data_IF_001543916189
#
_entry.id   IF_001543916189
#
_cell.length_a   1.000
_cell.length_b   1.000
_cell.length_c   1.000
_cell.angle_alpha   90.00
_cell.angle_beta   90.00
_cell.angle_gamma   90.00
#
_symmetry.space_group_name_H-M   'P 1'
#
loop_
_entity.id
_entity.type
_entity.pdbx_description
1 polymer ?
#
# COMPACT_ATOMS: atom_id res chain seq x y z
N UNK A 1 -11.03 -1.44 41.70
CA UNK A 1 -11.41 -1.09 40.14
C UNK A 1 -9.96 -0.33 39.28
N UNK A 2 -9.50 -1.38 38.37
CA UNK A 2 -8.44 -0.66 37.37
C UNK A 2 -9.04 0.54 36.56
N UNK A 3 -8.73 1.42 36.80
CA UNK A 3 -9.12 2.45 36.17
C UNK A 3 -8.90 2.01 34.37
N UNK A 4 -9.82 1.76 33.48
CA UNK A 4 -9.36 1.33 31.77
C UNK A 4 -9.00 2.57 31.56
N UNK A 5 -7.54 3.33 31.82
CA UNK A 5 -7.27 4.36 30.85
C UNK A 5 -5.88 3.94 30.27
N UNK A 6 -5.40 2.84 29.43
CA UNK A 6 -4.69 1.93 29.05
C UNK A 6 -4.48 2.47 27.69
N UNK A 7 -5.30 2.69 26.39
CA UNK A 7 -5.35 2.83 25.26
C UNK A 7 -4.74 4.41 24.91
N UNK A 8 -4.93 5.08 25.13
CA UNK A 8 -4.82 6.79 24.91
C UNK A 8 -3.70 6.88 25.15
N UNK A 9 -3.61 6.54 26.75
CA UNK A 9 -2.35 7.20 27.10
C UNK A 9 -0.96 6.10 26.50
N UNK A 10 -1.12 4.71 26.59
CA UNK A 10 -0.34 3.89 25.29
C UNK A 10 -0.05 4.46 24.23
N UNK A 11 -1.10 5.03 23.42
CA UNK A 11 -0.56 5.69 22.08
C UNK A 11 0.51 6.79 22.50
N UNK A 12 0.11 8.05 23.54
CA UNK A 12 0.75 8.67 23.53
C UNK A 12 2.27 8.95 24.03
N UNK A 13 3.07 7.85 24.89
CA UNK A 13 3.58 7.04 24.94
C UNK A 13 4.58 6.46 24.26
N UNK A 14 3.98 6.27 22.87
CA UNK A 14 4.57 5.93 21.94
C UNK A 14 5.13 7.02 20.88
N UNK A 15 4.86 8.56 21.18
CA UNK A 15 4.95 9.53 20.51
C UNK A 15 6.34 10.34 21.44
N UNK A 16 6.78 9.62 22.56
CA UNK A 16 7.20 10.63 23.34
C UNK A 16 8.62 11.02 22.89
N UNK A 17 9.21 10.17 22.08
CA UNK A 17 10.20 10.62 20.72
C UNK A 17 10.45 11.10 19.76
N UNK A 18 9.24 11.50 19.38
CA UNK A 18 8.96 11.77 17.71
C UNK A 18 9.09 13.47 18.36
N UNK A 19 9.52 14.02 17.19
CA UNK A 19 9.31 15.83 16.55
C UNK A 19 7.56 16.38 16.95
N UNK A 20 7.69 17.75 17.95
CA UNK A 20 6.58 17.88 17.89
C UNK A 20 5.29 18.10 16.75
N UNK A 21 5.68 18.46 15.52
CA UNK A 21 5.21 18.32 14.51
C UNK A 21 3.97 16.93 13.96
N UNK A 22 4.44 15.88 14.68
CA UNK A 22 3.85 14.28 14.96
C UNK A 22 3.28 13.74 16.03
N UNK A 23 3.44 15.14 16.84
CA UNK A 23 2.44 14.33 18.26
C UNK A 23 1.14 14.07 18.02
N UNK A 24 0.64 13.41 18.27
CA UNK A 24 -0.49 12.87 18.46
C UNK A 24 -1.54 14.15 19.21
N UNK A 25 -2.76 14.82 18.43
CA UNK A 25 -3.32 15.42 18.73
C UNK A 25 -4.87 15.20 18.67
N UNK A 26 -5.32 15.44 20.33
CA UNK A 26 -6.93 15.44 20.87
C UNK A 26 -7.09 16.44 20.52
N UNK A 27 -8.47 17.17 19.46
CA UNK A 27 -9.20 18.33 19.78
C UNK A 27 -11.18 17.54 20.76
N UNK A 28 -11.02 18.24 21.97
CA UNK A 28 -12.39 17.77 22.05
C UNK A 28 -13.44 19.23 22.02
N UNK A 29 -14.33 19.03 20.70
CA UNK A 29 -15.64 20.11 20.69
C UNK A 29 -16.66 19.40 21.67
N UNK A 30 -17.51 20.13 22.27
CA UNK A 30 -18.61 19.62 22.77
C UNK A 30 -19.94 19.11 21.64
N UNK A 31 -19.70 17.83 21.77
CA UNK A 31 -20.58 16.50 21.01
C UNK A 31 -19.62 16.04 20.16
N UNK A 32 -18.34 16.19 19.99
CA UNK A 32 -17.07 15.31 18.67
C UNK A 32 -15.91 15.39 19.36
N UNK A 33 -15.59 13.92 19.01
CA UNK A 33 -14.31 13.98 19.21
C UNK A 33 -13.75 13.90 17.87
N UNK A 34 -12.47 14.82 17.83
CA UNK A 34 -11.59 14.54 16.68
C UNK A 34 -10.23 14.45 17.07
N UNK A 35 -9.82 12.77 16.29
CA UNK A 35 -8.83 12.22 17.04
C UNK A 35 -7.84 12.38 15.51
N UNK A 36 -6.92 12.72 15.59
CA UNK A 36 -5.63 12.92 14.95
C UNK A 36 -4.46 12.12 15.09
N UNK A 37 -3.86 10.67 14.39
CA UNK A 37 -3.27 10.00 14.80
C UNK A 37 -2.47 10.02 13.72
N UNK A 38 -1.04 10.34 13.64
CA UNK A 38 -0.08 10.39 12.95
C UNK A 38 0.71 9.16 13.06
N UNK A 39 0.46 8.00 12.06
CA UNK A 39 0.95 6.66 12.26
C UNK A 39 2.14 6.38 12.09
N UNK A 40 3.04 5.93 12.74
CA UNK A 40 4.77 5.94 12.67
C UNK A 40 5.11 5.13 11.40
N UNK A 41 4.05 4.49 10.97
CA UNK A 41 4.22 3.33 9.62
C UNK A 41 3.54 4.14 8.17
N UNK A 42 2.65 5.26 8.61
CA UNK A 42 2.15 5.74 7.27
C UNK A 42 3.34 7.21 6.90
N UNK A 43 4.40 6.74 6.88
CA UNK A 43 4.84 8.23 5.86
C UNK A 43 4.22 8.11 4.79
N UNK A 44 3.94 9.56 4.45
CA UNK A 44 3.71 10.40 3.03
C UNK A 44 5.04 10.26 2.53
N UNK A 45 5.99 9.19 2.37
CA UNK A 45 7.29 9.10 1.67
C UNK A 45 6.24 8.62 0.81
N UNK A 46 6.31 9.77 -0.41
CA UNK A 46 6.12 9.36 -1.93
C UNK A 46 7.79 8.30 -2.10
N UNK A 47 8.24 6.99 -1.95
CA UNK A 47 9.14 6.43 -1.95
C UNK A 47 8.98 6.78 -3.56
N UNK A 48 9.79 7.65 -4.43
CA UNK A 48 10.28 7.89 -5.24
C UNK A 48 11.12 6.86 -5.71
N UNK A 49 10.25 5.30 -6.25
CA UNK A 49 10.86 4.37 -6.64
C UNK A 49 11.74 4.58 -8.22
N UNK A 50 13.52 4.63 -7.58
CA UNK A 50 14.26 5.10 -8.78
C UNK A 50 13.85 3.18 -9.73
N UNK A 51 12.85 3.59 -10.33
CA UNK A 51 12.65 2.27 -11.11
C UNK A 51 13.24 2.12 -12.39
N UNK A 52 14.87 3.39 -12.90
CA UNK A 52 15.20 3.17 -13.51
C UNK A 52 16.38 1.91 -13.38
N UNK A 53 16.31 1.43 -14.65
CA UNK A 53 17.61 -0.09 -15.02
C UNK A 53 16.61 -0.83 -15.01
N UNK A 54 14.94 -0.98 -13.97
CA UNK A 54 14.49 -2.02 -13.51
C UNK A 54 13.98 -2.58 -14.64
N UNK A 55 13.43 -3.92 -15.19
CA UNK A 55 12.66 -4.57 -16.22
C UNK A 55 11.18 -4.49 -15.63
N UNK A 56 10.21 -4.22 -16.71
CA UNK A 56 8.76 -4.47 -16.37
C UNK A 56 8.35 -5.37 -15.61
N UNK A 57 8.58 -6.28 -15.15
CA UNK A 57 8.61 -7.46 -14.77
C UNK A 57 8.47 -7.01 -13.07
N UNK A 58 10.15 -6.40 -12.85
CA UNK A 58 10.65 -5.84 -11.43
C UNK A 58 9.63 -4.74 -11.24
N UNK A 59 9.58 -4.11 -11.76
CA UNK A 59 8.70 -2.97 -11.67
C UNK A 59 6.83 -3.06 -11.13
N UNK A 60 6.68 -4.35 -11.61
CA UNK A 60 5.17 -4.49 -10.95
C UNK A 60 5.34 -5.17 -9.85
N UNK A 61 6.20 -6.02 -9.17
CA UNK A 61 6.95 -6.94 -8.28
C UNK A 61 7.41 -5.92 -7.51
N UNK A 62 7.89 -4.83 -7.30
CA UNK A 62 7.99 -3.44 -6.63
C UNK A 62 6.69 -3.32 -6.21
N UNK A 63 6.34 -2.63 -7.16
CA UNK A 63 4.70 -1.97 -6.92
C UNK A 63 3.79 -3.02 -5.81
N UNK A 64 4.04 -4.03 -6.29
CA UNK A 64 2.55 -5.05 -5.44
C UNK A 64 3.44 -5.75 -3.72
N UNK A 65 4.97 -5.53 -4.17
CA UNK A 65 5.39 -5.51 -2.55
C UNK A 65 5.72 -4.16 -1.93
N UNK A 66 4.70 -3.31 -2.10
CA UNK A 66 4.83 -1.76 -1.56
C UNK A 66 3.47 -1.72 -1.23
N UNK A 67 2.93 -1.19 -2.29
CA UNK A 67 1.36 -1.12 -2.23
C UNK A 67 0.64 -2.29 -1.69
N UNK A 68 1.21 -3.68 -2.13
CA UNK A 68 -0.31 -4.45 -2.79
C UNK A 68 -0.47 -5.22 -3.57
N UNK A 69 -1.93 -6.30 -3.22
CA UNK A 69 -2.56 -6.21 -4.23
C UNK A 69 -2.83 -5.26 -5.55
N UNK A 70 -3.27 -5.09 -6.53
CA UNK A 70 -3.87 -4.27 -7.39
C UNK A 70 -4.11 -4.92 -8.48
N UNK A 71 -5.21 -4.21 -9.01
CA UNK A 71 -6.28 -4.77 -10.68
C UNK A 71 -4.99 -4.68 -11.49
N UNK A 72 -5.31 -5.46 -12.56
CA UNK A 72 -4.41 -5.26 -13.86
C UNK A 72 -4.03 -4.00 -14.60
N UNK A 73 -5.69 -3.14 -14.61
CA UNK A 73 -6.00 -1.65 -14.92
C UNK A 73 -4.32 -0.58 -14.77
N UNK A 74 -4.79 -0.44 -13.23
CA UNK A 74 -3.66 0.16 -12.29
C UNK A 74 -2.16 -0.33 -12.97
N UNK A 75 -1.73 -1.65 -12.69
CA UNK A 75 -0.61 -2.14 -12.75
C UNK A 75 0.09 -1.40 -14.53
N UNK A 76 -1.30 -1.90 -15.52
CA UNK A 76 -1.01 -1.34 -16.86
C UNK A 76 -0.72 0.52 -16.98
N UNK A 77 -1.30 1.21 -16.41
CA UNK A 77 -0.91 2.73 -16.62
C UNK A 77 -0.01 3.36 -15.33
N UNK A 78 0.56 1.92 -14.16
CA UNK A 78 1.67 2.50 -13.56
C UNK A 78 2.84 2.28 -14.67
N UNK A 79 2.74 1.36 -15.57
CA UNK A 79 3.52 1.57 -16.47
C UNK A 79 3.82 1.90 -18.35
N UNK A 80 2.38 2.75 -18.06
CA UNK A 80 2.29 3.55 -19.51
C UNK A 80 2.06 2.38 -20.57
N UNK A 81 1.39 1.61 -20.52
CA UNK A 81 1.19 0.57 -21.63
C UNK A 81 -0.10 0.61 -22.39
N UNK A 82 -0.36 1.06 -23.18
CA UNK A 82 -1.22 1.44 -23.90
C UNK A 82 -2.10 0.19 -24.49
N UNK A 83 -1.49 -0.53 -24.91
CA UNK A 83 -2.73 -1.91 -25.10
C UNK A 83 -2.58 -2.60 -23.93
N UNK A 84 -3.44 -3.41 -23.61
CA UNK A 84 -3.27 -4.16 -22.39
C UNK A 84 -3.09 -5.62 -22.93
N UNK A 85 -3.47 -6.22 -24.58
CA UNK A 85 -2.54 -7.39 -24.55
C UNK A 85 -1.22 -7.43 -24.39
N UNK A 86 -0.88 -6.62 -25.11
CA UNK A 86 0.67 -6.54 -24.88
C UNK A 86 1.32 -6.82 -23.44
N UNK A 87 0.56 -5.84 -22.82
CA UNK A 87 1.41 -5.65 -20.73
C UNK A 87 0.76 -7.16 -20.66
N UNK A 88 -0.26 -7.83 -20.88
CA UNK A 88 -0.47 -9.00 -20.43
C UNK A 88 0.46 -10.22 -20.90
N UNK A 89 0.76 -10.12 -22.43
CA UNK A 89 1.60 -10.87 -22.85
C UNK A 89 3.22 -10.75 -22.48
N UNK A 90 3.80 -9.79 -22.30
CA UNK A 90 5.15 -9.08 -22.37
C UNK A 90 5.52 -9.55 -20.50
N UNK A 91 4.76 -8.92 -19.65
CA UNK A 91 4.53 -8.57 -18.18
C UNK A 91 3.96 -9.50 -17.41
N UNK A 92 2.88 -9.57 -17.79
CA UNK A 92 1.63 -10.57 -16.23
C UNK A 92 2.15 -11.83 -16.64
N UNK A 93 1.66 -12.46 -18.19
CA UNK A 93 1.74 -13.80 -18.48
C UNK A 93 2.82 -14.65 -17.79
N UNK A 94 3.86 -13.43 -18.33
CA UNK A 94 5.55 -14.64 -18.00
C UNK A 94 5.53 -14.36 -16.52
N UNK A 95 5.13 -13.31 -15.34
CA UNK A 95 4.95 -13.84 -14.43
C UNK A 95 4.07 -15.03 -13.21
N UNK A 96 3.30 -14.83 -13.91
CA UNK A 96 2.47 -15.80 -13.78
C UNK A 96 2.76 -17.29 -13.83
N UNK A 97 3.79 -17.22 -14.71
CA UNK A 97 4.20 -18.51 -15.75
C UNK A 97 5.74 -19.00 -14.31
N UNK A 98 6.14 -17.93 -13.99
CA UNK A 98 7.21 -18.02 -13.35
C UNK A 98 6.85 -18.84 -11.73
N UNK A 99 5.30 -18.11 -11.40
CA UNK A 99 4.65 -18.10 -9.99
C UNK A 99 5.17 -17.24 -9.19
N UNK A 100 5.87 -16.53 -9.78
CA UNK A 100 5.82 -14.93 -8.68
C UNK A 100 4.65 -14.39 -8.56
N UNK A 101 3.88 -14.27 -9.87
CA UNK A 101 2.50 -14.08 -9.11
C UNK A 101 1.71 -14.72 -9.36
N UNK A 102 0.60 -14.21 -8.58
CA UNK A 102 -1.37 -14.74 -9.27
C UNK A 102 -2.32 -14.11 -9.22
N UNK A 103 -3.52 -14.42 -10.21
CA UNK A 103 -4.59 -13.84 -10.16
C UNK A 103 -5.60 -14.04 -8.51
N UNK A 104 -5.52 -13.27 -8.34
CA UNK A 104 -6.81 -13.80 -6.95
C UNK A 104 -8.57 -13.33 -7.99
N UNK A 105 -9.30 -13.64 -7.79
CA UNK A 105 -10.70 -13.57 -8.86
C UNK A 105 -10.54 -14.48 -10.22
N UNK A 106 -11.75 -14.17 -10.96
CA UNK A 106 -12.02 -14.49 -12.27
C UNK A 106 -11.24 -13.85 -13.12
N UNK A 107 -10.85 -14.13 -14.37
CA UNK A 107 -9.84 -13.61 -14.96
C UNK A 107 -10.42 -12.44 -15.83
N UNK A 108 -12.10 -12.55 -16.27
CA UNK A 108 -12.30 -11.43 -16.73
C UNK A 108 -13.22 -10.51 -15.58
N UNK A 109 -13.09 -10.48 -14.10
CA UNK A 109 -13.53 -9.42 -12.91
C UNK A 109 -13.10 -8.68 -12.86
N UNK A 110 -13.86 -7.28 -13.09
CA UNK A 110 -13.20 -6.22 -12.40
C UNK A 110 -12.72 -5.61 -11.32
N UNK A 111 -13.07 -6.95 -10.47
CA UNK A 111 -12.41 -6.99 -9.00
C UNK A 111 -11.32 -7.99 -8.69
N UNK A 112 -10.94 -8.13 -10.03
CA UNK A 112 -9.78 -9.22 -9.57
C UNK A 112 -8.78 -8.94 -9.50
N UNK A 113 -7.74 -9.14 -8.87
CA UNK A 113 -6.53 -8.96 -8.20
C UNK A 113 -5.57 -9.75 -8.21
N UNK A 114 -4.06 -8.68 -8.67
CA UNK A 114 -2.94 -9.31 -8.98
C UNK A 114 -2.13 -9.23 -7.28
N UNK A 115 -1.69 -10.88 -7.39
CA UNK A 115 -0.79 -10.85 -5.55
C UNK A 115 0.01 -11.68 -6.60
N UNK A 116 1.73 -11.21 -5.03
CA UNK A 116 2.53 -11.75 -5.27
C UNK A 116 2.01 -13.01 -4.49
N UNK A 117 2.41 -14.09 -5.05
CA UNK A 117 2.75 -15.71 -4.73
C UNK A 117 3.46 -15.90 -3.35
N UNK A 118 3.34 -16.18 -1.94
CA UNK A 118 3.89 -16.15 -1.15
C UNK A 118 5.06 -17.91 -0.99
#
# INVERSE_FOLDING_TARGET
MERGGTGFQTMIESYKACPDEIQPVVSIYPGFLNLKLFDRLYRDEVIELDLEGLTDGEKVLAILKMEGPKPIKELQMSLNYRSRSQFLNEVINPLMKSGEIYRDGKPKSPTALIKIKR
#
